data_IF_780958424216
#
_entry.id   IF_780958424216
#
_cell.length_a   1.000
_cell.length_b   1.000
_cell.length_c   1.000
_cell.angle_alpha   90.00
_cell.angle_beta   90.00
_cell.angle_gamma   90.00
#
_symmetry.space_group_name_H-M   'P 1'
#
loop_
_entity.id
_entity.type
_entity.pdbx_description
1 polymer ?
#
# COMPACT_ATOMS: atom_id res chain seq x y z
N UNK A 1 -55.75 45.94 -0.65
CA UNK A 1 -56.49 44.90 0.11
C UNK A 1 -55.72 43.48 -0.64
N UNK A 2 -54.83 43.16 0.61
CA UNK A 2 -54.87 41.83 0.79
C UNK A 2 -55.20 40.58 0.22
N UNK A 3 -54.30 39.79 -0.25
CA UNK A 3 -54.09 39.06 0.89
C UNK A 3 -52.18 38.10 0.65
N UNK A 4 -51.44 38.30 1.43
CA UNK A 4 -50.71 37.23 2.30
C UNK A 4 -51.22 35.41 2.51
N UNK A 5 -49.86 35.07 1.70
CA UNK A 5 -49.48 33.37 2.53
C UNK A 5 -47.92 33.52 2.17
N UNK A 6 -47.22 33.51 3.60
CA UNK A 6 -45.98 33.05 3.80
C UNK A 6 -45.38 32.36 3.38
N UNK A 7 -44.25 32.58 2.67
CA UNK A 7 -42.85 31.66 2.03
C UNK A 7 -42.42 31.08 3.45
N UNK A 8 -42.26 29.85 4.35
CA UNK A 8 -42.17 29.24 5.02
C UNK A 8 -40.23 29.27 4.38
N UNK A 9 -39.34 29.79 5.39
CA UNK A 9 -37.54 29.73 5.03
C UNK A 9 -37.94 28.15 6.17
N UNK A 10 -37.39 27.05 5.50
CA UNK A 10 -36.87 25.98 5.82
C UNK A 10 -35.41 26.03 5.73
N UNK A 11 -34.44 26.45 6.79
CA UNK A 11 -33.00 26.12 7.14
C UNK A 11 -32.93 24.36 7.38
N UNK A 12 -31.96 23.97 6.49
CA UNK A 12 -31.30 23.09 6.23
C UNK A 12 -30.25 23.13 7.54
N UNK A 13 -29.84 22.29 8.25
CA UNK A 13 -29.19 22.23 9.32
C UNK A 13 -28.17 21.05 8.26
N UNK A 14 -27.09 21.34 7.87
CA UNK A 14 -26.01 20.39 7.08
C UNK A 14 -25.34 19.82 8.49
N UNK A 15 -25.68 18.76 8.97
CA UNK A 15 -24.92 17.85 9.64
C UNK A 15 -23.64 17.21 9.23
N UNK A 16 -22.70 17.82 9.69
CA UNK A 16 -21.30 17.38 9.09
C UNK A 16 -20.85 16.37 9.65
N UNK A 17 -21.31 15.00 9.59
CA UNK A 17 -20.79 13.96 10.27
C UNK A 17 -19.17 13.95 9.57
N UNK A 18 -18.59 13.95 10.09
CA UNK A 18 -17.05 14.03 10.23
C UNK A 18 -16.62 12.37 9.87
N UNK A 19 -16.25 11.70 8.51
CA UNK A 19 -15.76 10.89 8.38
C UNK A 19 -14.45 10.89 8.09
N UNK A 20 -14.76 10.31 9.87
CA UNK A 20 -12.54 10.19 10.02
C UNK A 20 -11.87 8.60 10.21
N UNK A 21 -10.95 8.64 9.27
CA UNK A 21 -10.17 7.36 9.42
C UNK A 21 -10.52 6.97 10.40
N UNK A 22 -10.29 5.33 10.69
CA UNK A 22 -9.99 5.05 11.92
C UNK A 22 -8.44 5.12 12.01
N UNK A 23 -7.83 5.50 13.14
CA UNK A 23 -6.58 5.63 13.50
C UNK A 23 -6.29 4.28 13.93
N UNK A 24 -5.04 3.79 14.32
CA UNK A 24 -4.98 2.97 15.45
C UNK A 24 -5.33 3.18 16.96
N UNK A 25 -6.06 2.14 16.95
CA UNK A 25 -6.95 2.63 18.21
C UNK A 25 -6.06 1.77 19.36
N UNK A 26 -4.87 3.16 20.09
CA UNK A 26 -3.45 2.74 21.19
C UNK A 26 -5.07 2.24 22.11
N UNK A 27 -4.38 1.08 23.41
CA UNK A 27 -5.12 0.19 24.36
C UNK A 27 -5.57 2.10 25.72
N UNK A 28 -6.86 2.24 25.97
CA UNK A 28 -6.69 3.00 27.06
C UNK A 28 -5.79 2.00 27.74
N UNK A 29 -5.14 3.13 28.50
CA UNK A 29 -4.34 2.69 29.34
C UNK A 29 -4.94 2.37 31.40
N UNK A 30 -4.94 1.42 31.51
CA UNK A 30 -5.66 1.31 32.87
C UNK A 30 -5.18 1.99 33.76
N UNK A 31 -5.73 2.61 35.02
CA UNK A 31 -5.31 3.42 35.73
C UNK A 31 -4.35 2.95 36.53
N UNK A 32 -2.96 3.60 36.90
CA UNK A 32 -2.15 2.48 37.85
C UNK A 32 -2.70 2.52 39.34
N UNK A 33 -2.85 0.91 39.72
CA UNK A 33 -2.76 0.64 41.17
C UNK A 33 -1.60 1.30 41.68
N UNK A 34 -1.66 1.45 42.99
CA UNK A 34 -0.82 2.64 43.91
C UNK A 34 0.64 1.83 44.58
N UNK A 35 1.04 0.33 44.08
CA UNK A 35 1.70 -0.52 44.33
C UNK A 35 3.28 -0.64 43.40
N UNK A 36 3.60 0.43 42.13
CA UNK A 36 4.24 0.01 41.89
C UNK A 36 5.22 1.94 42.03
N UNK A 37 5.46 2.25 42.82
CA UNK A 37 6.33 3.36 43.09
C UNK A 37 8.39 3.05 43.08
N UNK A 38 8.79 2.11 43.49
CA UNK A 38 9.94 1.81 43.26
C UNK A 38 10.32 0.84 42.46
N UNK A 39 10.83 1.21 41.62
CA UNK A 39 11.86 1.30 40.22
C UNK A 39 12.50 2.08 40.21
N UNK A 40 14.08 2.31 40.58
CA UNK A 40 15.48 3.49 39.88
C UNK A 40 15.12 3.39 38.62
N UNK A 41 15.07 4.78 38.23
CA UNK A 41 15.36 5.28 37.02
C UNK A 41 17.02 4.77 36.61
N UNK A 42 16.62 4.22 35.20
CA UNK A 42 17.87 3.69 34.39
C UNK A 42 18.82 4.96 33.89
N UNK A 43 19.03 5.48 34.89
CA UNK A 43 20.06 6.51 34.29
C UNK A 43 21.44 5.94 33.89
N UNK A 44 21.79 6.23 33.17
CA UNK A 44 22.67 5.73 31.96
C UNK A 44 24.21 5.76 32.78
N UNK A 45 24.90 5.15 34.07
CA UNK A 45 26.17 5.83 34.01
C UNK A 45 27.26 5.32 33.54
N UNK A 46 28.05 5.68 32.49
CA UNK A 46 29.03 5.79 31.81
C UNK A 46 30.31 5.24 33.25
N UNK A 47 30.35 3.90 32.93
CA UNK A 47 32.06 2.89 33.35
C UNK A 47 32.57 3.32 32.33
N UNK A 48 33.33 4.09 32.52
CA UNK A 48 35.03 4.15 31.67
C UNK A 48 35.61 2.42 32.30
N UNK A 49 35.12 1.33 31.27
CA UNK A 49 36.09 -0.05 31.63
C UNK A 49 37.36 0.78 30.38
N UNK A 50 38.44 0.46 31.47
CA UNK A 50 39.81 0.93 30.42
C UNK A 50 40.25 -1.37 30.27
N UNK A 51 39.46 -1.74 28.65
CA UNK A 51 39.89 -2.72 27.96
C UNK A 51 40.95 -2.51 27.23
N UNK A 52 42.24 -3.16 27.79
CA UNK A 52 43.61 -3.27 26.63
C UNK A 52 43.20 -3.78 25.57
N UNK A 53 43.52 -3.49 24.14
CA UNK A 53 43.27 -3.61 22.65
C UNK A 53 44.55 -4.54 22.56
N UNK A 54 43.99 -6.09 22.51
CA UNK A 54 44.39 -7.29 21.61
C UNK A 54 45.03 -6.60 20.46
N UNK A 55 46.73 -7.47 20.23
CA UNK A 55 47.55 -6.88 19.26
C UNK A 55 46.73 -7.16 17.65
N UNK A 56 46.04 -6.38 17.02
CA UNK A 56 45.57 -6.27 15.27
C UNK A 56 47.09 -6.48 14.66
N UNK A 57 46.70 -8.07 14.07
CA UNK A 57 47.47 -8.51 12.81
C UNK A 57 47.47 -7.20 12.13
N UNK A 58 48.80 -6.47 12.12
CA UNK A 58 48.26 -5.60 11.11
C UNK A 58 48.55 -6.11 9.42
N UNK A 59 47.84 -5.90 8.94
CA UNK A 59 47.73 -6.39 7.32
C UNK A 59 47.71 -5.11 6.96
N UNK A 60 49.17 -4.58 6.40
CA UNK A 60 49.52 -3.43 5.28
C UNK A 60 48.66 -3.55 4.77
N UNK A 61 48.05 -2.10 4.17
CA UNK A 61 47.43 -2.01 3.11
C UNK A 61 47.58 -2.15 1.89
N UNK A 62 48.95 -2.57 1.24
CA UNK A 62 48.89 -2.92 -0.19
C UNK A 62 48.72 -3.74 -0.42
N UNK A 63 48.53 -4.82 -0.01
CA UNK A 63 47.67 -6.44 -0.35
C UNK A 63 46.77 -6.46 -0.21
N UNK A 64 45.34 -5.63 0.03
CA UNK A 64 44.36 -5.65 -0.32
C UNK A 64 44.11 -4.68 -1.58
N UNK A 65 44.70 -3.35 -1.86
CA UNK A 65 44.47 -2.78 -2.81
C UNK A 65 45.08 -4.04 -3.98
N UNK A 66 46.21 -4.25 -3.96
CA UNK A 66 47.08 -4.90 -4.97
C UNK A 66 45.77 -6.44 -5.35
N UNK A 67 44.70 -6.98 -4.52
CA UNK A 67 44.28 -7.82 -4.72
C UNK A 67 42.65 -7.30 -5.09
N UNK A 68 41.86 -6.01 -4.78
CA UNK A 68 41.38 -5.31 -5.67
C UNK A 68 41.42 -4.76 -7.11
N UNK A 69 42.44 -4.53 -7.04
CA UNK A 69 42.69 -4.52 -8.66
C UNK A 69 43.13 -5.36 -9.62
N UNK A 70 43.77 -6.45 -9.31
CA UNK A 70 43.86 -7.95 -9.69
C UNK A 70 42.43 -8.38 -9.78
N UNK A 71 41.53 -8.20 -8.99
CA UNK A 71 40.39 -8.80 -9.38
C UNK A 71 39.67 -8.10 -10.40
N UNK A 72 39.75 -6.28 -10.25
CA UNK A 72 39.16 -5.84 -11.03
C UNK A 72 39.69 -6.16 -12.75
N UNK A 73 40.57 -5.95 -12.84
CA UNK A 73 41.52 -6.38 -14.15
C UNK A 73 40.77 -7.61 -14.73
N UNK A 74 40.74 -8.67 -13.72
CA UNK A 74 40.27 -10.32 -14.00
C UNK A 74 38.89 -10.00 -14.67
N UNK A 75 38.46 -9.40 -14.06
CA UNK A 75 36.60 -9.14 -14.43
C UNK A 75 36.41 -8.25 -15.76
N UNK A 76 37.29 -7.16 -16.15
CA UNK A 76 37.54 -6.41 -16.97
C UNK A 76 37.68 -7.30 -18.36
N UNK A 77 38.74 -8.32 -18.36
CA UNK A 77 38.64 -8.72 -19.12
C UNK A 77 37.80 -9.68 -19.78
N UNK A 78 37.28 -10.49 -18.96
CA UNK A 78 36.09 -11.47 -19.36
C UNK A 78 34.36 -10.24 -20.10
N UNK A 79 34.51 -9.56 -19.46
CA UNK A 79 33.47 -8.68 -20.33
C UNK A 79 34.18 -7.87 -21.72
N UNK A 80 34.78 -7.80 -21.84
CA UNK A 80 35.80 -7.48 -23.06
C UNK A 80 35.94 -9.17 -24.42
N UNK A 81 36.37 -10.12 -23.64
CA UNK A 81 36.56 -11.30 -24.65
C UNK A 81 34.98 -12.70 -24.85
N UNK A 82 33.99 -11.83 -24.21
CA UNK A 82 32.81 -12.95 -24.02
C UNK A 82 32.20 -12.20 -25.68
N UNK A 83 32.26 -13.23 -26.41
CA UNK A 83 31.12 -12.61 -28.09
C UNK A 83 30.09 -12.88 -27.12
N UNK A 84 28.77 -11.71 -27.14
CA UNK A 84 27.40 -11.86 -27.04
C UNK A 84 27.18 -13.07 -27.67
N UNK A 85 26.49 -13.42 -27.37
CA UNK A 85 25.42 -14.53 -27.94
C UNK A 85 24.45 -13.41 -28.25
N UNK A 86 24.65 -13.60 -29.98
CA UNK A 86 23.52 -12.78 -30.69
C UNK A 86 21.87 -13.69 -29.96
N UNK A 87 21.14 -13.36 -29.34
CA UNK A 87 20.04 -13.32 -28.85
C UNK A 87 18.77 -12.68 -30.06
N UNK A 88 18.87 -14.35 -30.96
CA UNK A 88 17.67 -14.14 -32.09
C UNK A 88 16.87 -14.26 -31.24
N UNK A 89 15.94 -12.74 -31.38
CA UNK A 89 14.61 -12.25 -31.18
C UNK A 89 13.79 -13.14 -31.90
N UNK A 90 13.39 -13.99 -31.37
CA UNK A 90 12.12 -15.25 -31.63
C UNK A 90 11.10 -14.35 -31.69
N UNK A 91 10.92 -13.92 -33.12
CA UNK A 91 9.08 -12.69 -32.93
C UNK A 91 8.46 -14.02 -32.51
N UNK A 92 7.59 -13.92 -31.20
CA UNK A 92 6.67 -14.31 -31.26
C UNK A 92 5.42 -14.11 -32.04
N UNK A 93 4.60 -14.99 -32.40
CA UNK A 93 3.35 -14.92 -32.94
C UNK A 93 2.80 -13.98 -32.32
N UNK A 94 2.49 -13.13 -33.08
CA UNK A 94 1.46 -12.26 -32.53
C UNK A 94 0.20 -12.88 -32.09
N UNK A 95 0.02 -12.98 -30.76
CA UNK A 95 -1.10 -13.08 -30.06
C UNK A 95 -2.50 -12.36 -30.73
N UNK A 96 -2.99 -13.15 -31.95
CA UNK A 96 -4.09 -12.35 -32.51
C UNK A 96 -5.13 -11.85 -31.20
N UNK A 97 -4.92 -10.91 -30.69
CA UNK A 97 -6.23 -10.87 -29.98
C UNK A 97 -7.94 -10.91 -30.59
N UNK A 98 -8.10 -12.26 -30.21
CA UNK A 98 -9.47 -12.37 -30.83
C UNK A 98 -10.61 -11.76 -29.43
N UNK A 99 -10.87 -10.58 -29.53
CA UNK A 99 -11.50 -9.79 -28.55
C UNK A 99 -13.24 -11.09 -28.18
N UNK A 100 -12.52 -11.23 -26.42
CA UNK A 100 -14.23 -12.27 -26.33
C UNK A 100 -14.98 -12.00 -26.54
N UNK A 101 -15.81 -12.82 -27.35
CA UNK A 101 -17.17 -12.19 -27.41
C UNK A 101 -17.90 -11.21 -26.05
N UNK A 102 -18.31 -10.24 -26.02
CA UNK A 102 -19.22 -9.52 -24.90
C UNK A 102 -20.18 -10.83 -24.33
N UNK A 103 -20.24 -11.39 -23.15
CA UNK A 103 -21.26 -11.92 -22.64
C UNK A 103 -22.66 -11.60 -23.36
N UNK A 104 -23.40 -12.42 -23.28
CA UNK A 104 -24.89 -11.90 -24.46
C UNK A 104 -25.30 -11.05 -23.04
N UNK A 105 -26.04 -9.91 -23.49
CA UNK A 105 -26.55 -8.71 -22.85
C UNK A 105 -27.28 -9.41 -21.81
N UNK A 106 -28.15 -10.21 -21.82
CA UNK A 106 -29.33 -10.88 -21.54
C UNK A 106 -28.55 -11.24 -20.37
N UNK A 107 -27.32 -11.72 -19.51
CA UNK A 107 -27.17 -12.20 -18.02
C UNK A 107 -25.66 -10.56 -17.81
N UNK A 108 -26.30 -9.89 -18.06
CA UNK A 108 -25.96 -8.88 -16.46
C UNK A 108 -26.78 -8.50 -15.83
N UNK A 109 -26.58 -10.02 -14.47
CA UNK A 109 -27.45 -9.96 -13.41
C UNK A 109 -26.39 -8.08 -12.59
N UNK A 110 -27.57 -7.73 -12.34
CA UNK A 110 -27.32 -6.49 -11.52
C UNK A 110 -26.36 -6.55 -10.28
N UNK A 111 -24.91 -5.73 -10.42
CA UNK A 111 -24.21 -5.58 -9.79
C UNK A 111 -24.27 -5.73 -8.19
N UNK A 112 -23.62 -6.80 -7.44
CA UNK A 112 -24.46 -7.08 -5.89
C UNK A 112 -23.88 -6.60 -5.42
N UNK A 113 -25.34 -5.71 -4.26
CA UNK A 113 -24.97 -4.86 -3.42
C UNK A 113 -23.63 -4.87 -2.45
N UNK A 114 -23.57 -3.93 -2.40
CA UNK A 114 -22.14 -3.72 -1.42
C UNK A 114 -22.31 -4.01 -0.14
N UNK A 115 -21.42 -4.80 0.19
CA UNK A 115 -21.23 -5.56 1.68
C UNK A 115 -19.93 -6.10 2.32
N UNK A 116 -20.06 -5.90 3.49
CA UNK A 116 -18.94 -6.44 4.29
C UNK A 116 -19.15 -8.81 4.36
N UNK A 117 -17.66 -9.31 3.92
CA UNK A 117 -17.73 -10.21 4.44
C UNK A 117 -16.35 -10.73 5.88
N UNK A 118 -16.77 -11.36 6.53
CA UNK A 118 -15.82 -11.76 7.35
C UNK A 118 -15.23 -13.11 7.64
N UNK A 119 -13.98 -13.08 7.70
CA UNK A 119 -13.21 -14.14 8.25
C UNK A 119 -12.70 -14.67 9.70
N UNK A 120 -13.35 -15.25 10.14
CA UNK A 120 -12.12 -15.73 11.39
C UNK A 120 -11.71 -17.38 12.02
N UNK A 121 -10.77 -17.15 12.54
CA UNK A 121 -10.17 -18.66 12.17
C UNK A 121 -10.10 -19.13 13.83
N UNK A 122 -10.70 -17.67 15.19
CA UNK A 122 -10.99 -17.95 16.25
C UNK A 122 -9.20 -17.33 16.91
N UNK A 123 -8.65 -17.07 16.16
CA UNK A 123 -7.12 -16.12 16.68
C UNK A 123 -6.93 -14.69 16.00
N UNK A 124 -7.69 -14.69 14.64
CA UNK A 124 -7.55 -13.31 13.57
C UNK A 124 -8.68 -13.52 12.98
N UNK A 125 -9.29 -12.23 12.97
CA UNK A 125 -10.20 -11.53 12.00
C UNK A 125 -10.28 -10.48 11.49
N UNK A 126 -11.03 -11.28 9.89
CA UNK A 126 -10.48 -10.27 8.75
C UNK A 126 -11.97 -9.82 8.35
N UNK A 127 -12.36 -8.65 8.58
CA UNK A 127 -13.19 -7.75 7.35
C UNK A 127 -12.76 -7.63 6.07
N UNK A 128 -13.94 -7.87 4.76
CA UNK A 128 -12.95 -7.46 3.87
C UNK A 128 -14.44 -7.13 2.84
N UNK A 129 -14.81 -6.26 1.87
CA UNK A 129 -15.94 -6.07 1.23
C UNK A 129 -15.71 -6.17 -0.22
N UNK A 130 -16.81 -6.18 -0.87
CA UNK A 130 -17.08 -6.21 -2.55
C UNK A 130 -16.66 -5.31 -3.54
N UNK A 131 -16.84 -4.14 -2.37
CA UNK A 131 -16.16 -2.91 -2.82
C UNK A 131 -15.16 -2.66 -3.39
N UNK A 132 -14.46 -3.00 -4.17
CA UNK A 132 -12.67 -2.99 -4.49
C UNK A 132 -12.05 -4.52 -3.89
N UNK A 133 -12.74 -5.21 -3.54
CA UNK A 133 -12.24 -5.88 -3.01
C UNK A 133 -11.62 -5.71 -1.27
N UNK A 134 -11.84 -4.51 -1.05
CA UNK A 134 -11.15 -3.94 0.27
C UNK A 134 -11.27 -4.63 1.47
N UNK A 135 -9.72 -4.63 2.27
CA UNK A 135 -9.95 -5.57 3.56
C UNK A 135 -10.10 -4.10 4.57
N UNK A 136 -11.03 -4.06 5.02
CA UNK A 136 -11.70 -2.89 6.21
C UNK A 136 -11.18 -3.08 7.58
N UNK A 137 -11.08 -3.92 8.14
CA UNK A 137 -10.34 -4.38 9.58
C UNK A 137 -9.63 -5.60 9.57
N UNK A 138 -8.94 -5.75 10.16
CA UNK A 138 -7.53 -6.61 9.94
C UNK A 138 -7.61 -7.08 12.18
N UNK A 139 -7.84 -7.72 12.78
CA UNK A 139 -7.63 -7.96 14.11
C UNK A 139 -7.03 -8.95 14.43
N UNK A 140 -5.51 -8.59 15.21
CA UNK A 140 -4.59 -9.58 15.64
C UNK A 140 -4.45 -9.62 16.54
N UNK A 141 -4.05 -10.61 17.42
CA UNK A 141 -3.59 -10.62 19.14
C UNK A 141 -2.32 -9.69 19.39
N UNK A 142 -1.91 -9.31 20.16
CA UNK A 142 -0.37 -8.84 20.89
C UNK A 142 -0.27 -9.76 21.55
N UNK A 143 1.07 -9.62 22.22
CA UNK A 143 1.48 -10.39 22.80
C UNK A 143 0.87 -10.50 24.24
N UNK A 144 -0.16 -10.42 24.38
CA UNK A 144 -0.99 -10.41 25.54
C UNK A 144 -2.48 -11.23 25.50
N UNK A 145 -2.05 -11.26 23.54
CA UNK A 145 -3.50 -12.15 23.63
C UNK A 145 -4.40 -10.97 23.14
N UNK A 146 -4.56 -9.83 23.36
CA UNK A 146 -5.52 -8.60 23.07
C UNK A 146 -5.68 -8.23 21.38
N UNK A 147 -6.77 -8.89 20.55
CA UNK A 147 -7.39 -8.13 19.57
C UNK A 147 -7.13 -6.74 19.50
N UNK A 148 -6.22 -6.24 17.90
CA UNK A 148 -6.02 -4.90 17.81
C UNK A 148 -5.79 -4.79 16.36
N UNK A 149 -6.90 -3.58 16.20
CA UNK A 149 -6.96 -3.05 14.48
C UNK A 149 -5.63 -3.17 13.73
N UNK A 150 -5.21 -3.70 12.69
CA UNK A 150 -3.84 -3.07 12.62
C UNK A 150 -3.36 -2.85 11.14
N UNK A 151 -5.35 -2.33 10.30
CA UNK A 151 -5.43 -1.59 9.22
C UNK A 151 -6.03 -0.53 9.47
N UNK A 152 -5.71 0.80 8.68
CA UNK A 152 -6.44 1.56 8.40
C UNK A 152 -7.68 1.67 7.41
N UNK A 153 -8.46 1.78 8.02
CA UNK A 153 -10.11 2.04 7.53
C UNK A 153 -11.27 3.15 8.00
N UNK A 154 -12.71 2.59 7.41
CA UNK A 154 -13.81 3.30 8.02
C UNK A 154 -14.28 2.10 8.55
N UNK A 155 -15.67 3.04 9.61
CA UNK A 155 -16.97 2.44 9.70
C UNK A 155 -18.24 2.03 9.23
N UNK A 156 -18.10 3.12 7.92
CA UNK A 156 -18.72 2.39 7.10
C UNK A 156 -18.33 1.85 5.57
N UNK A 157 -19.23 1.58 4.53
CA UNK A 157 -18.58 1.39 3.21
C UNK A 157 -18.88 2.51 2.67
N UNK A 158 -19.55 4.14 3.22
CA UNK A 158 -20.04 5.14 1.92
C UNK A 158 -18.37 5.86 1.67
N UNK A 159 -17.35 6.15 2.25
CA UNK A 159 -16.05 6.58 1.94
C UNK A 159 -15.06 5.26 0.80
N UNK A 160 -15.64 4.28 0.81
CA UNK A 160 -15.14 3.03 -0.42
C UNK A 160 -16.02 3.72 -1.62
N UNK A 161 -17.55 3.67 -1.70
CA UNK A 161 -18.42 3.88 -2.26
C UNK A 161 -18.67 5.19 -3.21
N UNK A 162 -18.34 6.43 -2.18
CA UNK A 162 -17.77 7.78 -2.73
C UNK A 162 -16.23 8.05 -3.67
N UNK A 163 -15.41 7.40 -3.12
CA UNK A 163 -14.21 7.40 -3.70
C UNK A 163 -13.64 8.85 -3.22
N UNK A 164 -13.70 8.63 -1.56
CA UNK A 164 -13.07 9.52 -0.63
C UNK A 164 -11.73 8.74 0.12
N UNK A 165 -12.39 7.27 0.28
CA UNK A 165 -10.96 6.40 0.47
C UNK A 165 -9.56 7.15 -0.23
N UNK A 166 -8.70 6.84 0.22
CA UNK A 166 -7.40 7.27 -0.59
C UNK A 166 -7.01 5.54 -1.11
N UNK A 167 -7.35 4.82 -1.37
CA UNK A 167 -7.16 3.26 -1.40
C UNK A 167 -7.13 2.09 -0.33
N UNK A 168 -7.35 2.62 0.69
CA UNK A 168 -7.46 2.27 1.67
C UNK A 168 -7.73 0.12 1.56
N UNK A 169 -6.78 -0.29 2.18
CA UNK A 169 -7.11 -1.47 1.73
C UNK A 169 -7.73 -2.31 0.69
N UNK A 170 -7.92 -1.80 -0.41
CA UNK A 170 -8.40 -1.62 -1.68
C UNK A 170 -7.26 -2.44 -2.62
N UNK A 171 -7.90 -3.44 -3.43
CA UNK A 171 -7.20 -4.17 -4.28
C UNK A 171 -6.87 -2.96 -5.84
N UNK A 172 -6.00 -2.77 -6.57
CA UNK A 172 -5.72 -1.65 -7.13
C UNK A 172 -5.24 -2.19 -8.34
N UNK A 173 -5.76 -1.80 -9.47
CA UNK A 173 -5.60 -2.17 -10.88
C UNK A 173 -6.38 -1.35 -12.11
N UNK A 174 -6.34 -1.61 -13.20
CA UNK A 174 -5.44 -2.78 -13.95
C UNK A 174 -3.72 -2.84 -13.56
N UNK A 175 -3.31 -1.22 -13.85
CA UNK A 175 -1.80 -1.05 -13.17
C UNK A 175 -1.83 -0.46 -11.98
N UNK A 176 -1.04 -0.93 -11.29
CA UNK A 176 -1.17 -0.06 -9.62
C UNK A 176 0.30 1.13 -10.01
N UNK A 177 0.28 2.29 -9.34
CA UNK A 177 0.88 3.57 -9.26
C UNK A 177 0.94 3.70 -10.42
N UNK A 178 2.08 4.55 -10.87
CA UNK A 178 1.80 5.74 -12.27
C UNK A 178 2.51 5.07 -13.21
N UNK A 179 1.29 5.59 -14.31
CA UNK A 179 1.18 5.65 -16.18
C UNK A 179 1.68 6.71 -16.31
N UNK A 180 3.06 7.19 -16.61
CA UNK A 180 3.75 8.61 -17.28
C UNK A 180 3.12 9.59 -18.22
N UNK A 181 2.52 10.70 -18.02
CA UNK A 181 1.78 11.10 -18.74
C UNK A 181 0.78 10.31 -19.20
N UNK A 182 0.06 9.61 -18.20
CA UNK A 182 -1.14 8.39 -19.14
C UNK A 182 -0.80 7.90 -20.01
N UNK A 183 0.47 7.72 -20.64
CA UNK A 183 1.05 7.31 -21.94
C UNK A 183 1.65 5.86 -21.87
N UNK A 184 1.28 4.82 -22.85
CA UNK A 184 2.02 3.48 -22.80
C UNK A 184 2.09 3.06 -24.38
N UNK A 185 3.14 2.42 -24.71
CA UNK A 185 2.73 1.91 -26.47
C UNK A 185 2.92 0.22 -25.61
N UNK A 186 1.88 -0.71 -26.16
CA UNK A 186 2.44 -2.44 -26.73
C UNK A 186 1.91 -2.55 -28.03
N UNK A 187 2.64 -3.50 -28.28
CA UNK A 187 2.58 -3.79 -29.92
C UNK A 187 2.28 -2.92 -30.50
N UNK A 188 3.45 -2.32 -30.57
CA UNK A 188 3.38 -0.66 -31.63
C UNK A 188 2.14 -0.19 -31.67
N UNK A 189 0.85 0.11 -30.60
CA UNK A 189 -0.06 0.69 -30.58
C UNK A 189 0.19 1.65 -29.35
N UNK A 190 -0.48 3.30 -29.52
CA UNK A 190 -0.13 3.87 -28.70
C UNK A 190 -1.51 4.24 -27.54
N UNK A 191 -1.50 3.64 -25.97
CA UNK A 191 -2.46 3.77 -25.13
C UNK A 191 -2.31 5.02 -24.60
N UNK A 192 -3.72 6.39 -24.72
CA UNK A 192 -3.60 7.12 -23.97
C UNK A 192 -4.96 6.65 -23.05
N UNK A 193 -4.14 7.19 -21.68
CA UNK A 193 -4.75 6.88 -20.00
C UNK A 193 -5.95 8.79 -19.66
N UNK A 194 -6.61 8.42 -19.14
CA UNK A 194 -7.23 9.19 -18.23
C UNK A 194 -5.86 10.30 -17.37
N UNK A 195 -5.55 10.98 -17.13
CA UNK A 195 -4.81 11.72 -15.84
C UNK A 195 -5.94 12.50 -14.64
N UNK A 196 -5.65 11.27 -14.08
CA UNK A 196 -6.41 11.58 -12.97
C UNK A 196 -5.78 12.26 -11.50
N UNK A 197 -3.83 11.93 -11.67
CA UNK A 197 -3.37 12.68 -10.81
C UNK A 197 -2.52 13.07 -11.69
N UNK A 198 -2.30 14.48 -12.36
CA UNK A 198 -1.35 15.14 -12.91
C UNK A 198 0.11 15.10 -13.03
N UNK A 199 0.54 14.63 -13.50
CA UNK A 199 1.07 14.35 -15.20
C UNK A 199 0.07 13.13 -15.27
N UNK A 200 0.06 12.47 -14.75
CA UNK A 200 0.23 10.70 -14.90
C UNK A 200 -1.26 10.31 -14.49
N UNK A 201 -1.28 9.03 -15.04
CA UNK A 201 -2.45 7.84 -14.85
C UNK A 201 -1.83 7.43 -13.64
N UNK A 202 -2.81 7.19 -12.48
CA UNK A 202 -2.40 6.48 -11.31
C UNK A 202 -3.33 5.64 -10.94
N UNK A 203 -3.27 4.49 -10.09
CA UNK A 203 -3.94 3.23 -9.89
C UNK A 203 -4.76 2.77 -10.83
N UNK A 204 -4.72 2.68 -12.69
CA UNK A 204 -5.67 2.47 -13.26
C UNK A 204 -6.92 2.94 -13.18
N UNK A 205 -7.37 4.36 -12.27
CA UNK A 205 -8.40 4.73 -12.41
C UNK A 205 -8.50 5.71 -13.95
N UNK A 206 -10.00 5.24 -14.15
CA UNK A 206 -10.81 6.07 -15.43
C UNK A 206 -11.35 7.48 -14.75
N UNK A 207 -11.67 8.28 -15.18
CA UNK A 207 -12.11 9.70 -15.37
C UNK A 207 -14.01 8.93 -14.95
N UNK A 208 -14.27 9.61 -14.04
CA UNK A 208 -15.88 8.95 -13.67
C UNK A 208 -16.56 10.82 -14.60
#
# INVERSE_FOLDING_TARGET
MEQLVGAQHHHHHHHHHSLSPRTPRTPTRPHPHPLLQQLPSNRFRDHQIHHAAPRALRVTPPFFLLLLAAVYLLASFTILSSPAPLLRLRSSPKALLVPMPLPPASVRASPPSPEHFELDNGRMRVRLTNVGAAITSLLVPDKNGVLGDVVLGFDSLDPYLNGTSPYFGSIVGRVANRIKDGKFSLDGVQYNLTINNPPNTLHGKTSV
#
